data_IF_781893494807
#
_entry.id   IF_781893494807
#
_cell.length_a   1.000
_cell.length_b   1.000
_cell.length_c   1.000
_cell.angle_alpha   90.00
_cell.angle_beta   90.00
_cell.angle_gamma   90.00
#
_symmetry.space_group_name_H-M   'P 1'
#
loop_
_entity.id
_entity.type
_entity.pdbx_description
1 polymer ?
#
# COMPACT_ATOMS: atom_id res chain seq x y z
N UNK A 1 -3.66 6.82 -11.56
CA UNK A 1 -3.97 6.69 -10.03
C UNK A 1 -4.49 5.37 -9.93
N UNK A 2 -3.91 4.48 -9.00
CA UNK A 2 -4.19 2.65 -8.63
C UNK A 2 -4.73 3.17 -6.73
N UNK A 3 -5.25 1.82 -6.25
CA UNK A 3 -5.44 1.31 -5.25
C UNK A 3 -4.46 0.16 -4.82
N UNK A 4 -3.50 -0.01 -4.64
CA UNK A 4 -2.80 -0.98 -3.62
C UNK A 4 -3.60 -1.33 -2.25
N UNK A 5 -3.93 -2.58 -2.35
CA UNK A 5 -4.03 -3.50 -0.80
C UNK A 5 -2.94 -3.90 -0.50
N UNK A 6 -2.45 -4.56 0.83
CA UNK A 6 -1.39 -5.01 1.38
C UNK A 6 -2.37 -5.48 2.61
N UNK A 7 -2.00 -6.55 3.72
CA UNK A 7 -2.30 -7.02 4.53
C UNK A 7 -2.49 -5.89 5.56
N UNK A 8 -1.60 -5.01 5.87
CA UNK A 8 -1.82 -3.95 6.75
C UNK A 8 -2.33 -1.93 6.08
N UNK A 9 -2.12 -2.15 4.51
CA UNK A 9 -2.61 -0.83 4.36
C UNK A 9 -3.27 -0.25 3.21
N UNK A 10 -4.15 0.10 2.73
CA UNK A 10 -4.42 0.30 1.58
C UNK A 10 -3.84 1.87 1.00
N UNK A 11 -3.18 1.76 -0.29
CA UNK A 11 -2.20 2.73 -0.34
C UNK A 11 -2.66 3.36 -1.70
N UNK A 12 -2.80 4.87 -1.81
CA UNK A 12 -3.37 5.37 -3.12
C UNK A 12 -2.13 6.15 -3.61
N UNK A 13 -1.30 5.54 -4.92
CA UNK A 13 -0.44 6.23 -5.63
C UNK A 13 -0.53 6.62 -6.95
N UNK A 14 -0.15 7.69 -7.27
CA UNK A 14 -0.12 8.32 -8.53
C UNK A 14 0.23 7.19 -9.55
N UNK A 15 1.79 6.42 -8.79
CA UNK A 15 1.82 5.69 -10.15
C UNK A 15 1.16 4.23 -10.57
N UNK A 16 1.33 4.12 -11.76
CA UNK A 16 0.28 2.77 -12.32
C UNK A 16 0.83 1.50 -12.71
N UNK A 17 2.69 1.95 -12.58
CA UNK A 17 3.15 0.71 -12.51
C UNK A 17 3.29 -0.47 -11.39
N UNK A 18 3.80 -1.53 -10.86
CA UNK A 18 4.27 -1.98 -10.13
C UNK A 18 4.71 -1.69 -9.14
N UNK A 19 4.76 -2.19 -7.99
CA UNK A 19 5.93 -1.61 -6.46
C UNK A 19 7.00 -2.27 -6.96
N UNK A 20 8.02 -1.37 -6.93
CA UNK A 20 9.59 -1.81 -6.61
C UNK A 20 9.78 -2.80 -5.20
N UNK A 21 9.66 -2.06 -4.55
CA UNK A 21 9.74 -2.70 -3.39
C UNK A 21 8.65 -3.21 -2.47
N UNK A 22 8.97 -4.18 -1.11
CA UNK A 22 7.79 -4.69 -0.40
C UNK A 22 8.52 -4.33 0.71
N UNK A 23 7.86 -3.67 2.14
CA UNK A 23 8.12 -4.09 3.28
C UNK A 23 7.59 -5.90 3.85
N UNK A 24 8.78 -6.72 4.80
CA UNK A 24 8.48 -7.75 4.77
C UNK A 24 8.25 -7.84 7.12
N UNK A 25 8.01 -6.39 7.39
CA UNK A 25 7.97 -5.78 8.52
C UNK A 25 6.42 -5.58 8.95
N UNK A 26 5.84 -5.49 10.19
CA UNK A 26 4.33 -5.62 10.30
C UNK A 26 3.84 -4.96 9.49
N UNK A 27 3.97 -3.71 8.92
CA UNK A 27 3.16 -3.12 8.21
C UNK A 27 3.03 -3.42 6.80
N UNK A 28 4.10 -4.28 5.93
CA UNK A 28 3.81 -4.97 4.85
C UNK A 28 3.28 -4.20 3.51
N UNK A 29 3.80 -2.34 3.82
CA UNK A 29 3.88 -1.54 3.04
C UNK A 29 4.17 -1.65 1.39
N UNK A 30 3.84 -1.51 0.33
CA UNK A 30 4.40 -1.53 -0.51
C UNK A 30 4.97 0.18 -0.84
N UNK A 31 6.09 0.13 -2.02
CA UNK A 31 6.76 1.43 -2.58
C UNK A 31 7.19 1.51 -3.64
N UNK A 32 6.88 2.60 -4.47
CA UNK A 32 7.72 2.86 -6.36
C UNK A 32 8.60 3.70 -6.12
N UNK A 33 9.56 3.16 -7.02
CA UNK A 33 10.82 3.37 -7.16
C UNK A 33 11.19 5.63 -6.84
N UNK A 34 9.87 6.45 -7.40
CA UNK A 34 10.17 7.44 -6.92
C UNK A 34 9.63 7.66 -5.59
N UNK A 35 8.66 6.93 -4.42
CA UNK A 35 8.54 7.20 -3.33
C UNK A 35 10.02 6.47 -2.67
N UNK A 36 10.83 5.88 -3.53
CA UNK A 36 12.42 5.49 -2.24
C UNK A 36 13.26 6.17 -2.77
N UNK A 37 13.53 7.53 -2.48
CA UNK A 37 14.62 8.44 -2.99
C UNK A 37 15.85 8.68 -2.69
N UNK A 38 16.53 8.77 -2.96
CA UNK A 38 18.17 8.60 -2.78
C UNK A 38 18.72 8.16 -1.35
N UNK A 39 17.93 8.32 -0.74
CA UNK A 39 18.91 7.61 0.90
C UNK A 39 18.50 5.92 1.26
N UNK A 40 17.15 5.76 0.56
CA UNK A 40 17.50 4.21 0.56
C UNK A 40 18.25 3.46 -0.05
N UNK A 41 18.30 4.31 -1.17
CA UNK A 41 19.34 3.41 -2.33
C UNK A 41 20.97 3.54 -2.15
N UNK A 42 21.37 4.42 -0.53
CA UNK A 42 22.46 4.06 -0.39
C UNK A 42 22.93 3.18 0.90
N UNK A 43 21.77 2.68 1.20
CA UNK A 43 21.76 1.29 2.12
C UNK A 43 21.96 0.02 1.50
N UNK A 44 22.72 -0.53 2.00
CA UNK A 44 23.32 -2.00 1.61
C UNK A 44 21.48 -3.00 2.04
N UNK A 45 20.87 -2.72 3.29
CA UNK A 45 19.54 -2.88 3.55
C UNK A 45 18.63 -1.61 3.98
N UNK A 46 18.11 -1.37 3.18
CA UNK A 46 16.97 -0.30 2.79
C UNK A 46 15.86 -0.84 3.83
N UNK A 47 15.77 0.06 5.10
CA UNK A 47 14.78 -0.24 6.13
C UNK A 47 13.32 0.32 5.58
N UNK A 48 12.35 0.02 6.40
CA UNK A 48 11.00 0.68 6.11
C UNK A 48 11.19 1.70 6.60
N UNK A 49 10.66 3.20 6.37
CA UNK A 49 10.44 4.42 7.01
C UNK A 49 9.62 4.67 7.60
N UNK A 50 8.43 3.74 7.58
CA UNK A 50 6.84 3.60 8.57
C UNK A 50 7.36 2.56 9.48
N UNK A 51 7.93 1.59 9.83
CA UNK A 51 7.97 0.74 10.55
C UNK A 51 9.52 0.13 10.94
N UNK A 52 10.58 0.54 9.91
CA UNK A 52 11.61 0.24 10.68
C UNK A 52 12.22 -1.19 9.97
N UNK A 53 11.08 -2.02 9.54
CA UNK A 53 11.43 -3.44 8.80
C UNK A 53 12.12 -3.68 8.14
N UNK A 54 12.42 -4.73 7.44
CA UNK A 54 13.38 -5.05 5.86
C UNK A 54 12.19 -5.00 4.84
N UNK A 55 13.08 -3.91 4.15
CA UNK A 55 12.25 -3.90 2.66
C UNK A 55 13.17 -4.52 1.48
N UNK A 56 12.81 -5.58 0.94
CA UNK A 56 12.84 -5.97 -0.25
C UNK A 56 12.68 -5.91 -1.87
N UNK A 57 13.58 -6.01 -2.70
CA UNK A 57 12.99 -6.05 -3.74
C UNK A 57 12.36 -6.87 -4.81
N UNK A 58 12.40 -7.88 -4.19
CA UNK A 58 12.02 -9.20 -4.39
C UNK A 58 11.14 -9.27 -3.50
N UNK A 59 9.47 -9.08 -4.18
CA UNK A 59 8.52 -8.94 -3.11
C UNK A 59 7.70 -10.48 -3.67
N UNK A 60 7.53 -10.76 -2.04
CA UNK A 60 6.60 -12.12 -2.71
C UNK A 60 5.26 -12.21 -3.14
N UNK A 61 4.93 -13.22 -4.01
CA UNK A 61 3.59 -12.79 -4.43
C UNK A 61 2.75 -13.33 -3.55
N UNK A 62 1.82 -12.05 -3.75
CA UNK A 62 0.49 -12.03 -3.06
C UNK A 62 0.66 -10.90 -1.87
N UNK A 63 1.82 -10.46 -1.76
CA UNK A 63 2.59 -9.62 -0.62
C UNK A 63 1.06 -8.08 -0.88
N UNK A 64 0.57 -7.83 -2.20
CA UNK A 64 -0.10 -6.80 -2.58
C UNK A 64 -1.49 -7.56 -3.68
N UNK A 65 -2.21 -6.44 -3.99
CA UNK A 65 -2.93 -6.73 -5.14
C UNK A 65 -3.59 -5.36 -5.45
N UNK A 66 -3.47 -5.66 -6.69
CA UNK A 66 -3.83 -3.81 -7.09
C UNK A 66 -5.55 -4.04 -7.42
N UNK A 67 -6.62 -3.33 -6.30
CA UNK A 67 -7.82 -3.41 -6.51
C UNK A 67 -8.29 -2.17 -7.34
N UNK A 68 -8.31 -1.30 -7.77
CA UNK A 68 -8.11 -0.49 -8.47
C UNK A 68 -7.07 0.24 -9.19
N UNK A 69 -7.03 -0.04 -10.76
CA UNK A 69 -6.21 0.87 -11.43
C UNK A 69 -6.79 2.26 -11.97
N UNK A 70 -7.88 2.13 -11.94
CA UNK A 70 -8.50 3.39 -12.70
C UNK A 70 -8.96 4.33 -11.74
N UNK A 71 -8.37 4.78 -10.20
CA UNK A 71 -9.03 5.27 -9.23
C UNK A 71 -9.30 7.14 -9.29
N UNK A 72 -9.16 7.45 -10.54
CA UNK A 72 -9.22 8.66 -10.96
C UNK A 72 -10.26 9.33 -11.64
N UNK A 73 -11.26 7.99 -11.39
CA UNK A 73 -13.02 8.50 -11.22
C UNK A 73 -13.52 7.67 -10.33
N UNK A 74 -13.82 8.16 -9.09
CA UNK A 74 -14.72 7.35 -8.62
C UNK A 74 -15.97 8.25 -9.00
N UNK A 75 -16.47 7.29 -9.86
CA UNK A 75 -17.96 7.02 -10.44
C UNK A 75 -18.38 7.62 -8.83
N UNK A 76 -19.54 9.30 -9.40
CA UNK A 76 -20.10 9.56 -8.64
C UNK A 76 -21.38 8.47 -7.91
N UNK A 77 -21.01 7.59 -7.26
CA UNK A 77 -21.73 6.62 -6.73
C UNK A 77 -21.15 6.05 -5.24
N UNK A 78 -21.80 7.02 -4.63
CA UNK A 78 -20.99 7.29 -2.93
C UNK A 78 -20.88 5.60 -2.19
N UNK A 79 -19.78 5.67 -1.26
CA UNK A 79 -19.43 4.57 -0.63
C UNK A 79 -20.46 4.87 0.18
N UNK A 80 -21.49 3.55 0.25
CA UNK A 80 -22.44 3.13 1.12
C UNK A 80 -21.57 2.77 2.42
N UNK A 81 -21.45 3.72 3.65
CA UNK A 81 -20.99 2.56 4.84
C UNK A 81 -22.11 2.13 5.27
N UNK A 82 -21.86 0.97 5.19
CA UNK A 82 -23.01 0.05 6.21
C UNK A 82 -22.42 -0.18 7.48
N UNK A 83 -22.78 0.67 8.38
CA UNK A 83 -21.89 0.28 9.81
C UNK A 83 -23.13 -1.11 10.44
N UNK A 84 -22.24 -2.09 9.76
CA UNK A 84 -22.22 -3.47 10.34
C UNK A 84 -22.20 -3.82 11.93
N UNK A 85 -22.82 -2.78 12.64
CA UNK A 85 -22.16 -2.64 14.09
C UNK A 85 -22.06 -1.15 15.22
N UNK A 86 -23.14 -1.14 15.17
CA UNK A 86 -23.47 -0.68 16.91
C UNK A 86 -24.45 -0.71 17.10
N UNK A 87 -24.69 -1.65 18.09
CA UNK A 87 -26.21 -2.02 18.83
C UNK A 87 -26.30 -1.45 20.23
N UNK A 88 -26.72 -0.15 20.16
CA UNK A 88 -27.08 0.36 21.75
C UNK A 88 -28.54 -0.04 22.06
N UNK A 89 -28.27 -1.15 22.49
CA UNK A 89 -29.90 -2.22 23.35
C UNK A 89 -30.15 -1.05 24.41
N UNK A 90 -31.85 -0.78 24.29
CA UNK A 90 -32.31 -0.32 25.54
C UNK A 90 -32.18 0.64 26.10
#
# INVERSE_FOLDING_TARGET
MQIVKTKGHLIYSANQGAPSHACLGNCQKVWWPDDVQSKLAILANPACPQCGGTLTSDIPPGHYSVISADAGVLKKGGATITNAGLNLGK
#
